data_IF_638812252250
#
_entry.id   IF_638812252250
#
_cell.length_a   1.000
_cell.length_b   1.000
_cell.length_c   1.000
_cell.angle_alpha   90.00
_cell.angle_beta   90.00
_cell.angle_gamma   90.00
#
_symmetry.space_group_name_H-M   'P 1'
#
loop_
_entity.id
_entity.type
_entity.pdbx_description
1 polymer ?
#
# COMPACT_ATOMS: atom_id res chain seq x y z
N UNK A 1 17.59 -5.70 -7.09
CA UNK A 1 16.35 -6.32 -7.99
C UNK A 1 15.59 -6.67 -6.75
N UNK A 2 14.02 -6.82 -6.53
CA UNK A 2 13.96 -7.33 -4.95
C UNK A 2 13.03 -8.79 -5.63
N UNK A 3 12.57 -9.31 -4.09
CA UNK A 3 11.96 -10.81 -4.03
C UNK A 3 10.93 -11.07 -5.40
N UNK A 4 10.89 -10.60 -6.54
CA UNK A 4 9.99 -10.64 -7.45
C UNK A 4 10.51 -9.97 -8.66
N UNK A 5 11.66 -9.91 -8.39
CA UNK A 5 12.15 -9.30 -10.38
C UNK A 5 11.96 -7.86 -10.49
N UNK A 6 12.40 -7.33 -11.10
CA UNK A 6 12.06 -6.18 -12.45
C UNK A 6 11.06 -5.89 -12.96
N UNK A 7 10.55 -7.41 -13.46
CA UNK A 7 9.16 -6.64 -13.96
C UNK A 7 7.96 -6.14 -13.10
N UNK A 8 7.63 -7.52 -12.08
CA UNK A 8 7.04 -6.93 -10.84
C UNK A 8 6.99 -5.75 -10.53
N UNK A 9 8.50 -5.02 -10.62
CA UNK A 9 8.93 -3.37 -9.99
C UNK A 9 8.01 -2.77 -10.96
N UNK A 10 8.11 -2.85 -11.98
CA UNK A 10 7.67 -1.75 -12.75
C UNK A 10 6.08 -2.25 -13.31
N UNK A 11 5.60 -3.23 -13.01
CA UNK A 11 4.46 -3.29 -12.51
C UNK A 11 3.33 -2.60 -11.57
N UNK A 12 4.09 -2.38 -10.23
CA UNK A 12 3.49 -1.86 -9.18
C UNK A 12 3.66 -0.70 -8.98
N UNK A 13 4.78 -0.15 -9.82
CA UNK A 13 5.33 0.97 -9.62
C UNK A 13 4.95 2.26 -10.94
N UNK A 14 4.44 1.31 -12.29
CA UNK A 14 3.20 2.09 -12.96
C UNK A 14 2.03 3.11 -12.65
N UNK A 15 1.41 4.05 -12.97
CA UNK A 15 0.91 4.94 -13.01
C UNK A 15 -0.59 4.34 -12.45
N UNK A 16 -1.20 3.71 -13.18
CA UNK A 16 -2.61 2.66 -12.55
C UNK A 16 -1.68 2.02 -11.32
N UNK A 17 -0.61 1.52 -10.94
CA UNK A 17 -0.28 0.75 -10.15
C UNK A 17 0.17 1.58 -8.81
N UNK A 18 0.47 2.85 -9.16
CA UNK A 18 0.36 4.13 -7.76
C UNK A 18 -0.87 4.34 -7.70
N UNK A 19 -1.74 4.75 -8.43
CA UNK A 19 -3.37 4.68 -8.07
C UNK A 19 -3.98 3.89 -7.51
N UNK A 20 -3.73 2.59 -7.67
CA UNK A 20 -4.03 1.91 -7.17
C UNK A 20 -3.46 1.17 -5.74
N UNK A 21 -2.72 1.78 -5.37
CA UNK A 21 -1.44 1.91 -4.06
C UNK A 21 -1.06 -0.14 -4.18
N UNK A 22 -0.33 -0.34 -5.20
CA UNK A 22 -0.38 -2.12 -5.20
C UNK A 22 1.00 -2.28 -4.41
N UNK A 23 1.91 -1.36 -4.36
CA UNK A 23 2.78 -1.17 -3.38
C UNK A 23 2.63 -1.04 -1.94
N UNK A 24 0.96 -1.02 -1.51
CA UNK A 24 0.68 -0.26 -0.14
C UNK A 24 1.31 1.20 0.14
N UNK A 25 0.57 1.63 1.23
CA UNK A 25 0.61 3.22 1.35
C UNK A 25 1.38 2.91 3.25
N UNK A 26 2.63 3.93 3.28
CA UNK A 26 3.53 3.75 4.47
C UNK A 26 2.86 4.73 5.28
N UNK A 27 2.42 4.90 6.62
CA UNK A 27 1.56 5.05 7.38
C UNK A 27 2.04 5.00 8.92
N UNK A 28 1.20 6.10 9.35
CA UNK A 28 2.42 6.23 11.22
C UNK A 28 0.70 5.94 12.25
N UNK A 29 0.82 5.33 13.07
CA UNK A 29 -0.04 5.62 14.17
C UNK A 29 -0.39 6.66 14.80
N UNK A 30 -1.54 7.67 14.82
CA UNK A 30 -1.45 8.76 15.75
C UNK A 30 -2.02 9.01 16.96
N UNK A 31 -3.04 8.12 16.54
CA UNK A 31 -4.05 7.70 17.86
C UNK A 31 -4.61 6.41 17.62
N UNK A 32 -4.19 5.69 19.36
CA UNK A 32 -4.45 4.28 19.54
C UNK A 32 -5.93 3.52 19.47
N UNK A 33 -5.71 2.55 19.03
CA UNK A 33 -7.06 1.95 18.65
C UNK A 33 -7.21 0.32 18.83
N UNK A 34 -8.41 -0.49 18.34
CA UNK A 34 -8.60 -1.57 17.86
C UNK A 34 -8.77 -1.57 16.22
N UNK A 35 -8.22 -1.88 15.41
CA UNK A 35 -8.33 -2.18 14.02
C UNK A 35 -8.88 -3.96 13.67
N UNK A 36 -9.79 -4.11 13.21
CA UNK A 36 -11.01 -5.63 12.51
C UNK A 36 -11.40 -5.43 11.28
N UNK A 37 -10.77 -6.89 11.01
CA UNK A 37 -11.25 -7.32 9.53
C UNK A 37 -12.38 -6.26 8.76
N UNK A 38 -12.05 -5.58 7.74
CA UNK A 38 -13.35 -5.06 6.96
C UNK A 38 -13.34 -3.66 7.72
N UNK A 39 -12.49 -3.03 8.55
CA UNK A 39 -12.28 -1.53 8.65
C UNK A 39 -11.76 -0.98 7.62
N UNK A 40 -12.37 -0.04 7.13
CA UNK A 40 -11.95 0.97 6.21
C UNK A 40 -10.59 1.71 6.19
N UNK A 41 -9.55 1.86 5.70
CA UNK A 41 -8.65 2.77 6.20
C UNK A 41 -9.03 3.86 5.27
N UNK A 42 -8.97 5.43 5.98
CA UNK A 42 -8.77 6.73 5.81
C UNK A 42 -7.93 7.16 5.75
N UNK A 43 -7.52 8.33 5.19
CA UNK A 43 -6.92 9.30 4.78
C UNK A 43 -7.55 10.21 5.67
N UNK A 44 -6.45 10.47 7.01
CA UNK A 44 -6.79 11.46 7.95
C UNK A 44 -6.04 12.96 7.47
#
# INVERSE_FOLDING_TARGET
VGRFGIEAMKFVNSPVGKELHLRGVNTKVVEPGKVRVGDKAVKV
#
